data_IF_648729171263
#
_entry.id   IF_648729171263
#
_cell.length_a   1.000
_cell.length_b   1.000
_cell.length_c   1.000
_cell.angle_alpha   90.00
_cell.angle_beta   90.00
_cell.angle_gamma   90.00
#
_symmetry.space_group_name_H-M   'P 1'
#
loop_
_entity.id
_entity.type
_entity.pdbx_description
1 polymer ?
#
# COMPACT_ATOMS: atom_id res chain seq x y z
N UNK A 1 16.30 -6.86 -0.58
CA UNK A 1 15.38 -7.90 -0.60
C UNK A 1 13.89 -7.77 -1.09
N UNK A 2 13.49 -8.97 -1.88
CA UNK A 2 12.42 -8.46 -2.47
C UNK A 2 10.75 -9.02 -1.98
N UNK A 3 10.03 -8.04 -1.69
CA UNK A 3 8.72 -8.83 -0.69
C UNK A 3 7.94 -8.74 -2.21
N UNK A 4 7.23 -10.16 -1.79
CA UNK A 4 5.97 -10.33 -2.46
C UNK A 4 4.63 -9.09 -1.87
N UNK A 5 3.66 -8.48 -2.74
CA UNK A 5 2.69 -7.13 -2.42
C UNK A 5 1.47 -8.43 -2.92
N UNK A 6 0.73 -9.08 -1.65
CA UNK A 6 -0.54 -9.92 -1.95
C UNK A 6 -1.61 -8.88 -1.84
N UNK A 7 -2.10 -8.45 -2.81
CA UNK A 7 -3.50 -7.37 -2.90
C UNK A 7 -5.10 -8.46 -2.84
N UNK A 8 -5.34 -8.65 -2.20
CA UNK A 8 -7.04 -9.48 -2.22
C UNK A 8 -7.84 -8.74 -3.28
N UNK A 9 -8.31 -9.80 -3.93
CA UNK A 9 -9.70 -9.25 -5.30
C UNK A 9 -10.34 -8.14 -4.96
N UNK A 10 -10.98 -7.81 -3.29
CA UNK A 10 -11.99 -6.83 -3.60
C UNK A 10 -10.90 -5.08 -3.28
N UNK A 11 -9.69 -5.46 -3.17
CA UNK A 11 -9.04 -3.81 -2.99
C UNK A 11 -8.45 -3.60 -4.15
N UNK A 12 -8.38 -5.10 -4.89
CA UNK A 12 -8.06 -4.71 -6.68
C UNK A 12 -9.11 -4.08 -7.17
N UNK A 13 -10.04 -4.48 -6.86
CA UNK A 13 -11.64 -3.87 -7.23
C UNK A 13 -11.74 -1.91 -6.78
N UNK A 14 -11.29 -1.66 -5.64
CA UNK A 14 -11.01 -0.73 -5.08
C UNK A 14 -10.60 0.21 -5.45
N UNK A 15 -9.16 -0.12 -5.68
CA UNK A 15 -8.11 0.45 -6.44
C UNK A 15 -8.62 0.98 -7.80
N UNK A 16 -9.11 0.41 -8.75
CA UNK A 16 -9.29 0.48 -10.12
C UNK A 16 -10.73 1.63 -10.02
N UNK A 17 -11.79 2.04 -9.13
CA UNK A 17 -12.39 2.37 -8.63
C UNK A 17 -11.84 4.09 -8.58
N UNK A 18 -10.31 4.17 -8.19
CA UNK A 18 -10.16 5.44 -8.19
C UNK A 18 -9.88 6.63 -9.43
N UNK A 19 -10.07 7.69 -10.03
CA UNK A 19 -9.51 8.50 -10.97
C UNK A 19 -7.57 8.05 -10.94
N UNK A 20 -7.31 8.25 -12.45
CA UNK A 20 -5.97 7.71 -12.92
C UNK A 20 -4.75 8.33 -12.01
N UNK A 21 -5.14 9.42 -11.97
CA UNK A 21 -4.12 10.31 -10.91
C UNK A 21 -3.57 9.66 -9.37
N UNK A 22 -4.76 9.21 -8.70
CA UNK A 22 -5.09 8.30 -7.35
C UNK A 22 -4.39 7.37 -7.78
N UNK A 23 -5.02 6.41 -9.22
CA UNK A 23 -4.17 4.77 -9.37
C UNK A 23 -2.38 4.95 -9.55
N UNK A 24 -1.96 5.96 -10.01
CA UNK A 24 -0.90 6.03 -10.51
C UNK A 24 -0.17 6.56 -9.06
N UNK A 25 -0.50 7.37 -8.12
CA UNK A 25 0.03 7.59 -7.28
C UNK A 25 -0.11 6.17 -5.91
N UNK A 26 -0.95 5.30 -5.99
CA UNK A 26 -1.12 4.34 -4.84
C UNK A 26 -0.16 3.49 -5.53
N UNK A 27 -0.14 3.29 -7.06
CA UNK A 27 0.85 2.37 -7.97
C UNK A 27 2.27 2.56 -7.68
N UNK A 28 2.65 3.40 -7.40
CA UNK A 28 3.84 3.79 -7.21
C UNK A 28 4.06 3.21 -5.63
N UNK A 29 3.68 4.12 -4.61
CA UNK A 29 3.54 3.67 -3.26
C UNK A 29 3.51 2.16 -3.35
N UNK A 30 2.30 1.28 -3.94
CA UNK A 30 2.54 -0.47 -4.05
C UNK A 30 3.92 -1.11 -4.38
N UNK A 31 4.54 -0.44 -5.33
CA UNK A 31 5.69 -0.73 -6.03
C UNK A 31 6.83 -0.69 -4.94
N UNK A 32 7.01 0.55 -3.88
CA UNK A 32 8.02 1.05 -3.31
C UNK A 32 7.95 0.00 -2.49
N UNK A 33 6.58 -1.12 -2.30
CA UNK A 33 6.23 -1.94 -0.79
C UNK A 33 7.60 -3.38 -1.22
N UNK A 34 7.94 -3.56 -2.26
CA UNK A 34 8.94 -4.91 -3.23
C UNK A 34 9.96 -4.42 -2.28
N UNK A 35 10.37 -3.27 -2.44
CA UNK A 35 11.95 -3.22 -1.55
C UNK A 35 12.10 -2.58 -0.53
N UNK A 36 11.14 -1.91 0.07
CA UNK A 36 10.76 -1.66 1.61
C UNK A 36 9.78 -1.83 2.27
N UNK A 37 9.46 -2.53 3.41
CA UNK A 37 7.85 -3.65 3.70
C UNK A 37 6.94 -2.31 4.00
N UNK A 38 8.45 -1.22 4.95
CA UNK A 38 8.08 -0.25 5.82
C UNK A 38 8.59 0.77 5.43
N UNK A 39 8.23 1.31 4.45
CA UNK A 39 9.12 2.51 4.00
C UNK A 39 8.81 3.76 5.02
N UNK A 40 9.96 4.96 5.09
CA UNK A 40 9.36 6.28 6.19
C UNK A 40 7.99 6.86 6.10
N UNK A 41 7.44 7.29 7.04
CA UNK A 41 6.09 7.46 7.21
C UNK A 41 5.21 6.69 7.53
N UNK A 42 5.41 5.21 7.17
CA UNK A 42 4.53 4.27 7.95
C UNK A 42 3.84 4.99 9.43
N UNK A 43 2.65 4.50 9.76
CA UNK A 43 1.96 4.71 11.23
C UNK A 43 1.52 2.99 11.43
N UNK A 44 2.09 2.10 12.38
CA UNK A 44 1.45 1.05 13.10
C UNK A 44 0.44 1.22 13.58
N UNK A 45 -0.72 0.56 13.41
CA UNK A 45 -2.10 0.47 13.64
C UNK A 45 -2.21 0.41 15.63
N UNK A 46 -2.43 0.84 16.07
CA UNK A 46 -3.06 0.21 17.78
C UNK A 46 -4.07 -0.74 17.54
N UNK A 47 -3.67 -1.71 18.68
CA UNK A 47 -4.11 -2.73 18.46
C UNK A 47 -3.69 -4.13 17.81
N UNK A 48 -3.47 -3.69 16.55
CA UNK A 48 -3.12 -4.74 15.61
C UNK A 48 -1.48 -5.21 15.80
N UNK A 49 -1.22 -5.99 16.10
CA UNK A 49 0.23 -7.05 15.65
C UNK A 49 1.23 -6.43 15.00
N UNK A 50 0.47 -6.80 13.61
CA UNK A 50 1.63 -6.41 12.25
C UNK A 50 1.14 -5.96 11.25
N UNK A 51 -0.20 -4.50 11.44
CA UNK A 51 -0.59 -3.85 10.83
C UNK A 51 -0.21 -1.89 10.55
N UNK A 52 -0.23 -1.70 9.20
CA UNK A 52 0.65 -0.33 9.24
C UNK A 52 -0.48 0.43 8.18
N UNK A 53 -0.16 1.43 8.44
CA UNK A 53 -1.20 2.39 7.78
C UNK A 53 -0.20 3.45 7.09
N UNK A 54 0.18 3.28 5.43
CA UNK A 54 0.45 3.78 4.33
C UNK A 54 -0.50 5.35 4.06
N UNK A 55 -0.08 6.22 4.17
CA UNK A 55 -0.80 7.26 3.39
C UNK A 55 -0.17 7.54 1.95
N UNK A 56 -1.16 8.08 0.99
CA UNK A 56 -0.78 8.43 -0.34
C UNK A 56 -1.24 9.26 -0.75
N UNK A 57 -0.26 10.24 0.08
CA UNK A 57 -0.21 12.23 0.46
C UNK A 57 0.92 12.56 0.15
#
# INVERSE_FOLDING_TARGET
MNYEVIIPKPVQKQLKSFPDDVQTRLNEKILLLTDEPRPSGVKKLKGYANEYRLRGR
#
